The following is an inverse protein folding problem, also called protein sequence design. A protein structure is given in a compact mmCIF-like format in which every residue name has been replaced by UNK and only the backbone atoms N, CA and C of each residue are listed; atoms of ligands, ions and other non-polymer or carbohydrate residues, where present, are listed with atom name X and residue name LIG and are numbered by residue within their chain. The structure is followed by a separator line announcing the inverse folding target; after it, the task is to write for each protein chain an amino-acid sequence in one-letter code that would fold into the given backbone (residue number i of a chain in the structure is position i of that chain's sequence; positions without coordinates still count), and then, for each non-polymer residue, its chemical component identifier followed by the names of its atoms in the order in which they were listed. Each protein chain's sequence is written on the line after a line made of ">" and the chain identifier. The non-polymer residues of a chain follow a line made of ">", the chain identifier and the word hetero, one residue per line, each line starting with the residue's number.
data_IF_724848739721
#
_entry.id   IF_724848739721
#
_cell.length_a   1.000
_cell.length_b   1.000
_cell.length_c   1.000
_cell.angle_alpha   90.00
_cell.angle_beta   90.00
_cell.angle_gamma   90.00
#
_symmetry.space_group_name_H-M   'P 1'
#
loop_
_entity.id
_entity.type
_entity.pdbx_description
1 polymer ?
#
# COMPACT_ATOMS: atom_id res chain seq x y z
N UNK A 1 -25.54 2.50 16.08
CA UNK A 1 -24.68 2.79 15.08
C UNK A 1 -23.53 3.16 15.37
N UNK A 2 -21.78 3.07 14.92
CA UNK A 2 -21.81 2.53 13.67
C UNK A 2 -20.54 1.38 13.38
N UNK A 3 -21.08 0.54 12.96
CA UNK A 3 -20.99 -0.15 11.54
C UNK A 3 -20.12 -1.18 11.22
N UNK A 4 -19.65 -2.45 11.09
CA UNK A 4 -19.63 -2.63 10.05
C UNK A 4 -17.66 -3.50 10.26
N UNK A 5 -17.28 -4.91 10.64
CA UNK A 5 -16.37 -5.34 9.79
C UNK A 5 -14.87 -5.64 9.94
N UNK A 6 -14.87 -6.28 11.02
CA UNK A 6 -13.82 -6.44 11.50
C UNK A 6 -13.02 -7.99 11.15
N UNK A 7 -13.69 -7.98 9.78
CA UNK A 7 -13.64 -9.84 8.97
C UNK A 7 -13.60 -9.63 7.84
N UNK A 8 -11.93 -9.21 7.22
CA UNK A 8 -12.02 -8.94 5.48
C UNK A 8 -10.38 -9.31 4.96
N UNK A 9 -9.10 -10.36 6.15
CA UNK A 9 -8.51 -10.73 5.03
C UNK A 9 -8.58 -11.80 3.72
N UNK A 10 -9.41 -12.51 3.80
CA UNK A 10 -9.98 -13.87 3.27
C UNK A 10 -10.80 -13.00 1.41
N UNK A 11 -11.89 -12.05 1.93
CA UNK A 11 -12.51 -11.21 0.70
C UNK A 11 -11.97 -10.25 0.17
N UNK A 12 -10.61 -9.62 1.08
CA UNK A 12 -9.99 -8.69 -0.05
C UNK A 12 -9.22 -9.55 -1.17
N UNK A 13 -8.31 -10.62 -0.84
CA UNK A 13 -7.41 -11.45 -1.87
C UNK A 13 -8.26 -11.95 -2.68
N UNK A 14 -9.52 -12.13 -2.57
CA UNK A 14 -10.35 -12.64 -4.15
C UNK A 14 -10.71 -11.40 -5.00
N UNK A 15 -10.51 -9.85 -4.51
CA UNK A 15 -10.79 -8.96 -4.99
C UNK A 15 -9.84 -8.68 -6.18
N UNK A 16 -8.47 -8.75 -5.47
CA UNK A 16 -7.11 -8.68 -6.65
C UNK A 16 -6.87 -9.38 -7.73
N UNK A 17 -7.70 -10.58 -7.80
CA UNK A 17 -8.18 -11.17 -9.48
C UNK A 17 -7.95 -10.80 -10.61
N UNK A 18 -8.75 -8.96 -10.59
CA UNK A 18 -8.91 -8.46 -11.44
C UNK A 18 -8.20 -7.07 -11.87
N UNK A 19 -7.43 -7.42 -13.10
CA UNK A 19 -6.47 -6.26 -12.99
C UNK A 19 -6.90 -4.46 -13.53
N UNK A 20 -8.68 -4.56 -13.27
CA UNK A 20 -9.31 -3.24 -13.42
C UNK A 20 -9.41 -2.60 -12.56
N UNK A 21 -9.12 -2.77 -11.21
CA UNK A 21 -9.46 -2.04 -9.70
C UNK A 21 -8.47 -2.30 -8.96
N UNK A 22 -6.71 -3.11 -9.26
CA UNK A 22 -6.05 -2.63 -8.15
C UNK A 22 -5.43 -1.41 -8.00
N UNK A 23 -5.50 -0.02 -8.74
CA UNK A 23 -5.29 1.27 -8.27
C UNK A 23 -5.90 2.04 -6.99
N UNK A 24 -7.66 1.59 -7.64
CA UNK A 24 -8.82 1.82 -6.56
C UNK A 24 -8.49 1.08 -5.20
N UNK A 25 -8.16 0.00 -5.36
CA UNK A 25 -7.58 -0.97 -4.19
C UNK A 25 -6.31 -0.62 -3.33
N UNK A 26 -5.70 -0.35 -3.92
CA UNK A 26 -4.24 0.46 -3.24
C UNK A 26 -4.93 2.02 -2.69
N UNK A 27 -5.83 2.54 -3.14
CA UNK A 27 -5.59 4.08 -2.54
C UNK A 27 -6.63 3.90 -1.37
N UNK A 28 -7.49 2.99 -1.67
CA UNK A 28 -8.34 2.12 -0.23
C UNK A 28 -7.63 1.67 0.91
N UNK A 29 -6.84 1.04 0.46
CA UNK A 29 -5.49 0.11 1.37
C UNK A 29 -4.50 1.47 2.02
N UNK A 30 -4.11 2.72 1.45
CA UNK A 30 -3.71 3.43 1.55
C UNK A 30 -4.47 4.44 2.82
N UNK A 31 -5.42 4.72 2.30
CA UNK A 31 -6.51 5.39 3.07
C UNK A 31 -6.88 4.73 4.76
N UNK A 32 -6.92 3.54 4.39
CA UNK A 32 -7.32 2.19 5.87
C UNK A 32 -5.86 2.50 6.24
N UNK A 33 -4.62 2.40 6.11
CA UNK A 33 -3.25 2.76 6.83
C UNK A 33 -3.41 3.80 7.70
N UNK A 34 -4.33 4.75 7.03
CA UNK A 34 -4.35 6.19 8.06
C UNK A 34 -5.11 6.29 9.06
N UNK A 35 -6.34 5.06 8.91
CA UNK A 35 -6.88 4.69 9.98
C UNK A 35 -6.37 3.48 10.98
N UNK A 36 -5.76 2.89 11.06
CA UNK A 36 -4.52 1.93 11.97
C UNK A 36 -4.38 2.78 13.43
N UNK A 37 -4.63 3.97 13.67
CA UNK A 37 -4.89 4.38 14.54
C UNK A 37 -5.66 4.31 15.02
N UNK A 38 -6.79 4.11 15.93
CA UNK A 38 -7.99 4.48 16.74
C UNK A 38 -7.84 6.08 17.05
N UNK A 39 -9.24 5.86 17.33
CA UNK A 39 -9.43 7.28 18.22
C UNK A 39 -8.86 7.73 19.23
N UNK A 40 -8.59 6.56 20.47
CA UNK A 40 -7.70 6.88 21.26
C UNK A 40 -6.23 6.47 21.11
N UNK A 41 -5.98 7.03 20.18
CA UNK A 41 -4.03 7.06 19.76
C UNK A 41 -3.68 5.93 19.84
N UNK A 42 -4.27 4.24 19.77
CA UNK A 42 -3.53 3.45 19.97
C UNK A 42 -3.33 2.92 18.63
N UNK A 43 -2.52 2.35 17.88
CA UNK A 43 -1.85 1.88 16.88
C UNK A 43 -1.89 0.38 16.62
N UNK A 44 -2.89 -0.04 15.96
CA UNK A 44 -2.82 -1.22 15.52
C UNK A 44 -2.12 -1.99 14.13
N UNK A 45 -0.95 -2.05 15.04
CA UNK A 45 0.22 -3.02 13.89
C UNK A 45 -0.40 -3.72 13.17
N UNK A 46 -1.03 -5.01 14.23
CA UNK A 46 -1.24 -6.18 12.76
C UNK A 46 -2.37 -5.48 11.46
N UNK A 47 -2.93 -4.61 11.80
CA UNK A 47 -3.61 -4.37 10.81
C UNK A 47 -2.77 -3.87 9.84
N UNK A 48 -2.15 -2.89 10.00
CA UNK A 48 -1.22 -2.09 9.65
C UNK A 48 0.03 -3.30 8.78
N UNK A 49 0.17 -4.55 9.34
CA UNK A 49 1.33 -5.65 8.56
C UNK A 49 0.39 -6.23 7.92
N UNK A 50 -1.12 -6.29 8.19
CA UNK A 50 -1.89 -7.33 7.06
C UNK A 50 -1.99 -6.17 5.58
N UNK A 51 -2.32 -4.95 6.00
CA UNK A 51 -2.56 -4.34 4.62
C UNK A 51 -1.11 -3.66 4.15
N UNK A 52 -0.10 -3.72 4.67
CA UNK A 52 1.37 -3.08 4.13
C UNK A 52 1.48 -4.74 2.57
N UNK A 53 1.00 -6.28 3.39
CA UNK A 53 1.22 -7.74 2.73
C UNK A 53 0.53 -7.07 1.87
N UNK A 54 -1.24 -6.86 2.20
CA UNK A 54 -1.65 -6.87 0.66
C UNK A 54 -1.20 -6.18 -0.71
N UNK A 55 -0.75 -4.92 -0.41
CA UNK A 55 -0.34 -3.71 -1.31
C UNK A 55 0.79 -4.54 -1.79
N UNK A 56 1.76 -5.24 -1.43
CA UNK A 56 3.11 -5.85 -1.64
C UNK A 56 2.94 -6.97 -2.73
N UNK A 57 1.41 -7.15 -2.66
CA UNK A 57 0.98 -8.36 -3.39
C UNK A 57 0.30 -8.02 -4.57
N UNK A 58 -0.24 -6.21 -4.69
CA UNK A 58 -0.92 -5.54 -5.77
C UNK A 58 -0.18 -5.90 -7.43
N UNK A 59 -0.62 -5.84 -8.59
CA UNK A 59 0.13 -5.79 -9.21
C UNK A 59 -0.06 -3.99 -9.79
N UNK A 60 1.20 -3.31 -9.07
CA UNK A 60 1.69 -1.60 -9.45
C UNK A 60 1.25 -1.42 -11.08
N UNK A 61 0.81 -0.30 -10.90
CA UNK A 61 1.29 0.90 -12.42
C UNK A 61 1.54 1.74 -12.27
N UNK A 62 2.12 2.50 -13.26
CA UNK A 62 2.49 3.74 -12.99
C UNK A 62 1.76 4.78 -12.50
N UNK A 63 0.84 4.36 -12.21
CA UNK A 63 -0.53 5.26 -11.36
C UNK A 63 -0.49 5.23 -9.70
N UNK A 64 0.04 3.96 -9.28
CA UNK A 64 0.78 3.22 -8.44
C UNK A 64 1.70 4.38 -7.56
N UNK A 65 2.42 4.33 -7.95
CA UNK A 65 3.59 5.27 -7.62
C UNK A 65 2.73 6.70 -7.55
N UNK A 66 2.29 7.23 -8.02
CA UNK A 66 1.80 8.45 -7.75
C UNK A 66 0.93 8.58 -6.74
N UNK A 67 0.03 7.76 -6.56
CA UNK A 67 -1.19 7.32 -5.30
C UNK A 67 -0.68 6.94 -4.40
N UNK A 68 0.96 6.26 -4.40
CA UNK A 68 1.90 6.28 -2.95
C UNK A 68 2.59 7.23 -2.43
N UNK A 69 2.87 7.76 -3.50
CA UNK A 69 3.54 9.37 -3.07
C UNK A 69 2.71 10.20 -2.54
N UNK A 70 1.37 9.94 -3.27
CA UNK A 70 0.38 11.18 -2.26
C UNK A 70 0.01 11.10 -0.94
N UNK A 71 0.11 9.50 -0.93
CA UNK A 71 -0.66 9.25 0.74
C UNK A 71 0.20 8.54 1.65
N UNK A 72 1.60 8.66 1.14
CA UNK A 72 2.28 8.17 2.17
C UNK A 72 3.11 9.01 3.46
N UNK A 73 2.91 10.12 3.13
CA UNK A 73 2.94 10.88 4.35
C UNK A 73 1.80 10.81 5.26
N UNK A 74 0.40 10.81 4.96
CA UNK A 74 -0.47 10.25 6.28
C UNK A 74 -0.23 9.22 6.51
N UNK A 75 0.96 8.55 6.56
CA UNK A 75 1.12 6.70 6.92
C UNK A 75 2.44 6.79 7.54
N UNK A 76 3.31 7.85 7.51
CA UNK A 76 4.72 7.68 7.35
C UNK A 76 4.99 6.88 8.60
N UNK A 77 4.82 7.42 9.84
CA UNK A 77 4.76 7.07 11.14
C UNK A 77 4.44 5.31 11.16
N UNK A 78 4.14 4.31 10.58
CA UNK A 78 3.68 2.99 9.96
C UNK A 78 5.22 2.38 9.59
N UNK A 79 5.94 3.25 9.20
CA UNK A 79 7.41 3.03 8.61
C UNK A 79 8.33 2.63 10.12
N UNK A 80 8.30 2.90 10.71
CA UNK A 80 8.56 2.70 12.10
C UNK A 80 8.19 0.61 12.07
N UNK A 81 7.61 0.12 12.35
CA UNK A 81 7.18 -0.84 12.08
C UNK A 81 8.13 -1.65 10.56
N UNK A 82 8.97 -2.94 10.97
CA UNK A 82 10.14 -3.36 10.35
C UNK A 82 8.88 -4.37 9.30
N UNK A 83 7.82 -4.97 9.61
CA UNK A 83 7.41 -5.69 8.99
C UNK A 83 6.57 -4.63 7.75
N UNK A 84 6.28 -3.65 8.25
CA UNK A 84 5.37 -2.73 7.10
C UNK A 84 6.55 -2.58 6.33
N UNK A 85 7.57 -1.49 6.50
CA UNK A 85 8.77 -1.10 6.06
C UNK A 85 8.79 -2.02 4.71
N UNK A 86 9.17 -3.23 5.32
CA UNK A 86 10.01 -4.37 4.47
C UNK A 86 8.98 -5.07 3.46
N UNK A 87 7.06 -4.68 3.41
CA UNK A 87 6.51 -5.24 2.67
C UNK A 87 6.31 -4.02 1.97
N UNK A 88 5.95 -2.54 2.43
CA UNK A 88 6.35 -1.77 0.94
C UNK A 88 7.36 -1.54 0.22
N UNK A 89 8.67 -1.67 0.72
CA UNK A 89 9.67 -1.75 0.12
C UNK A 89 9.93 -3.03 -0.86
N UNK A 90 9.38 -4.42 -0.98
CA UNK A 90 9.39 -5.21 -1.14
C UNK A 90 8.29 -4.97 -2.47
N UNK A 91 7.26 -3.98 -2.70
CA UNK A 91 6.36 -3.56 -3.36
C UNK A 91 6.68 -2.94 -4.42
N UNK A 92 7.55 -1.95 -3.87
CA UNK A 92 8.43 -0.71 -4.98
C UNK A 92 9.77 -0.88 -5.47
N UNK A 93 10.50 -2.23 -5.16
CA UNK A 93 11.62 -3.04 -5.58
C UNK A 93 10.66 -4.01 -6.96
N UNK A 94 9.58 -4.54 -6.52
CA UNK A 94 9.10 -5.44 -7.56
C UNK A 94 8.18 -4.74 -8.86
N UNK A 95 7.86 -3.13 -8.56
CA UNK A 95 7.05 -2.69 -9.46
C UNK A 95 8.81 -1.88 -10.34
N UNK A 96 9.66 -1.52 -9.70
CA UNK A 96 11.04 -1.29 -10.24
C UNK A 96 11.20 -1.96 -11.28
N UNK A 97 11.15 -3.94 -10.92
CA UNK A 97 11.75 -4.60 -11.91
C UNK A 97 10.21 -4.88 -12.86
N UNK A 98 9.38 -4.93 -12.71
CA UNK A 98 8.31 -5.30 -13.94
C UNK A 98 8.03 -4.16 -14.72
N UNK A 99 7.67 -3.23 -14.02
CA UNK A 99 7.08 -2.12 -14.44
C UNK A 99 8.03 -0.64 -14.96
N UNK A 100 8.75 -0.11 -13.94
CA UNK A 100 9.57 0.68 -14.64
C UNK A 100 10.89 0.58 -15.53
N UNK A 101 11.42 -0.74 -15.18
CA UNK A 101 12.34 -1.33 -16.05
C UNK A 101 12.39 -1.18 -17.51
N UNK A 102 11.07 -1.33 -17.66
CA UNK A 102 10.83 -0.55 -19.28
C UNK A 102 10.66 0.88 -19.60
N UNK A 103 10.63 1.54 -18.59
CA UNK A 103 10.26 3.28 -18.92
C UNK A 103 11.40 3.72 -17.94
N UNK A 104 12.24 4.52 -18.25
CA UNK A 104 13.11 5.26 -18.07
C UNK A 104 12.82 7.01 -17.24
N UNK A 105 11.54 7.18 -17.60
CA UNK A 105 10.86 7.88 -17.11
C UNK A 105 10.59 8.16 -15.44
N UNK A 106 9.95 6.76 -15.91
CA UNK A 106 8.92 6.30 -14.46
C UNK A 106 10.02 5.87 -13.37
N UNK A 107 11.40 5.46 -14.07
CA UNK A 107 12.47 5.00 -13.18
C UNK A 107 13.10 5.89 -11.68
N UNK A 108 13.44 7.01 -13.20
CA UNK A 108 13.59 8.54 -12.46
C UNK A 108 12.47 8.64 -11.38
N UNK A 109 11.62 8.79 -11.53
CA UNK A 109 10.17 9.15 -11.08
C UNK A 109 10.19 8.11 -9.87
N UNK A 110 10.83 6.96 -9.85
CA UNK A 110 10.70 6.01 -8.39
C UNK A 110 12.00 6.26 -7.61
N UNK A 111 13.27 6.69 -8.31
CA UNK A 111 14.47 7.49 -7.53
C UNK A 111 14.26 8.15 -6.70
N UNK A 112 13.56 9.19 -7.28
CA UNK A 112 13.43 10.35 -5.86
C UNK A 112 12.16 9.96 -5.30
N UNK A 113 11.03 9.22 -5.41
CA UNK A 113 10.75 8.70 -4.66
C UNK A 113 11.28 7.64 -3.48
N UNK A 114 12.28 7.47 -3.89
CA UNK A 114 13.42 6.53 -3.01
C UNK A 114 14.12 7.17 -1.91
N UNK A 115 14.10 8.62 -2.57
CA UNK A 115 15.51 10.00 -1.88
C UNK A 115 14.56 9.71 -0.42
#
# INVERSE_FOLDING_TARGET
>A
HIGSSFFFPKLLLSFIKKDKQADSLLEKLCQRMQSAIDQSGKLDARLAECLSYCISRLPLSEKSLRIMSDLLPSYAYLLSLDTVFANLSAAVMHFRKTTASRNTELKAELDEFLE
#
